data_IF_750577193141
#
_entry.id   IF_750577193141
#
_cell.length_a   1.000
_cell.length_b   1.000
_cell.length_c   1.000
_cell.angle_alpha   90.00
_cell.angle_beta   90.00
_cell.angle_gamma   90.00
#
_symmetry.space_group_name_H-M   'P 1'
#
loop_
_entity.id
_entity.type
_entity.pdbx_description
1 polymer ?
#
# COMPACT_ATOMS: atom_id res chain seq x y z
N UNK A 1 -30.81 -3.10 -17.84
CA UNK A 1 -30.64 -4.80 -18.36
C UNK A 1 -29.88 -5.21 -18.73
N UNK A 2 -28.61 -3.98 -19.56
CA UNK A 2 -27.81 -4.56 -19.85
C UNK A 2 -26.27 -4.74 -18.85
N UNK A 3 -26.62 -4.00 -17.82
CA UNK A 3 -25.40 -4.71 -16.98
C UNK A 3 -25.80 -5.85 -16.29
N UNK A 4 -26.78 -6.78 -16.26
CA UNK A 4 -27.71 -7.54 -15.96
C UNK A 4 -27.21 -9.06 -17.15
N UNK A 5 -26.66 -8.69 -18.49
CA UNK A 5 -26.70 -9.49 -19.55
C UNK A 5 -25.57 -10.07 -19.93
N UNK A 6 -24.54 -9.50 -19.18
CA UNK A 6 -22.80 -9.95 -19.10
C UNK A 6 -22.48 -9.95 -20.46
N UNK A 7 -22.66 -9.14 -21.41
CA UNK A 7 -21.83 -8.88 -22.44
C UNK A 7 -21.13 -7.83 -22.35
N UNK A 8 -19.69 -7.97 -22.33
CA UNK A 8 -18.24 -7.29 -21.89
C UNK A 8 -18.68 -5.61 -22.44
N UNK A 9 -18.72 -5.34 -23.82
CA UNK A 9 -19.09 -4.49 -24.39
C UNK A 9 -20.14 -3.35 -23.85
N UNK A 10 -21.28 -4.58 -24.05
CA UNK A 10 -22.66 -4.26 -23.47
C UNK A 10 -22.43 -3.39 -21.95
N UNK A 11 -21.68 -4.05 -21.32
CA UNK A 11 -21.59 -3.43 -19.75
C UNK A 11 -20.84 -2.62 -19.57
N UNK A 12 -19.45 -2.29 -20.32
CA UNK A 12 -18.74 -1.27 -20.65
C UNK A 12 -19.68 0.11 -20.66
N UNK A 13 -20.36 -0.14 -21.68
CA UNK A 13 -21.43 0.81 -22.55
C UNK A 13 -21.82 1.68 -21.53
N UNK A 14 -23.13 0.65 -20.81
CA UNK A 14 -23.82 0.34 -19.46
C UNK A 14 -23.54 1.35 -18.95
N UNK A 15 -21.88 1.26 -18.20
CA UNK A 15 -21.49 2.08 -17.03
C UNK A 15 -21.42 3.33 -17.37
N UNK A 16 -20.55 3.58 -18.64
CA UNK A 16 -20.04 4.69 -19.38
C UNK A 16 -21.61 5.72 -19.12
N UNK A 17 -22.44 5.30 -20.13
CA UNK A 17 -23.74 5.80 -20.23
C UNK A 17 -24.67 6.00 -18.65
N UNK A 18 -24.70 5.24 -18.01
CA UNK A 18 -24.48 5.80 -16.11
C UNK A 18 -23.86 6.66 -15.97
N UNK A 19 -22.57 6.89 -15.95
CA UNK A 19 -21.66 7.85 -15.36
C UNK A 19 -22.22 9.05 -16.31
N UNK A 20 -22.08 9.17 -17.28
CA UNK A 20 -22.83 10.18 -17.95
C UNK A 20 -24.06 10.90 -17.31
N UNK A 21 -25.08 10.03 -17.28
CA UNK A 21 -26.59 10.41 -16.87
C UNK A 21 -26.15 11.11 -15.38
N UNK A 22 -25.60 10.41 -14.39
CA UNK A 22 -25.24 11.23 -13.33
C UNK A 22 -24.59 12.43 -13.00
N UNK A 23 -23.64 12.29 -13.85
CA UNK A 23 -23.02 13.80 -14.09
C UNK A 23 -24.26 14.40 -14.21
N UNK A 24 -25.07 14.78 -15.49
CA UNK A 24 -25.72 15.58 -16.29
C UNK A 24 -26.90 15.62 -15.17
N UNK A 25 -27.58 14.80 -14.40
CA UNK A 25 -28.59 15.23 -13.60
C UNK A 25 -28.44 14.47 -12.34
N UNK A 26 -28.49 15.35 -11.90
CA UNK A 26 -28.07 16.06 -9.91
C UNK A 26 -29.32 15.17 -9.14
N UNK A 27 -30.40 15.61 -9.69
CA UNK A 27 -31.66 15.02 -9.32
C UNK A 27 -31.92 13.58 -9.24
N UNK A 28 -31.46 13.05 -10.90
CA UNK A 28 -31.62 11.90 -10.59
C UNK A 28 -30.54 10.88 -9.85
N UNK A 29 -29.81 11.70 -9.95
CA UNK A 29 -28.74 10.67 -8.74
C UNK A 29 -29.09 10.94 -7.04
N UNK A 30 -29.47 12.06 -6.79
CA UNK A 30 -30.54 12.05 -5.64
C UNK A 30 -31.66 11.33 -5.12
N UNK A 31 -31.93 11.48 -5.95
CA UNK A 31 -33.29 10.29 -6.23
C UNK A 31 -33.39 8.81 -5.73
N UNK A 32 -32.24 8.41 -7.18
CA UNK A 32 -32.06 6.69 -7.32
C UNK A 32 -30.78 6.78 -6.90
N UNK A 33 -30.06 7.20 -6.01
CA UNK A 33 -28.52 7.17 -5.05
C UNK A 33 -28.42 5.68 -4.44
N UNK A 34 -29.62 5.45 -3.62
CA UNK A 34 -29.92 4.18 -3.06
C UNK A 34 -30.07 2.86 -3.92
N UNK A 35 -31.17 2.99 -4.71
CA UNK A 35 -31.05 1.85 -5.69
C UNK A 35 -30.04 1.70 -6.74
N UNK A 36 -29.33 2.72 -6.84
CA UNK A 36 -28.07 2.34 -7.69
C UNK A 36 -26.88 1.85 -6.90
N UNK A 37 -26.86 2.25 -5.78
CA UNK A 37 -25.74 1.20 -5.23
C UNK A 37 -26.36 -0.45 -4.67
N UNK A 38 -27.10 -0.19 -4.45
CA UNK A 38 -27.48 -1.90 -4.49
C UNK A 38 -27.53 -2.56 -5.67
N UNK A 39 -28.08 -2.05 -6.80
CA UNK A 39 -28.15 -2.58 -7.82
C UNK A 39 -26.32 -2.99 -8.31
N UNK A 40 -25.65 -2.14 -8.54
CA UNK A 40 -24.09 -2.00 -8.16
C UNK A 40 -23.35 -3.00 -7.44
N UNK A 41 -23.34 -2.50 -6.52
CA UNK A 41 -22.44 -3.82 -5.55
C UNK A 41 -23.18 -5.00 -5.45
N UNK A 42 -24.30 -5.14 -6.33
CA UNK A 42 -25.06 -6.53 -5.98
C UNK A 42 -24.77 -7.51 -7.35
N UNK A 43 -24.21 -6.93 -8.43
CA UNK A 43 -23.38 -7.05 -9.25
C UNK A 43 -22.08 -7.60 -9.19
N UNK A 44 -21.54 -8.87 -9.68
CA UNK A 44 -20.00 -9.21 -9.68
C UNK A 44 -19.50 -8.02 -10.40
N UNK A 45 -17.74 -7.37 -9.19
CA UNK A 45 -16.96 -6.78 -10.57
C UNK A 45 -16.42 -7.54 -11.53
N UNK A 46 -16.75 -6.27 -12.88
CA UNK A 46 -16.07 -6.47 -14.21
C UNK A 46 -14.46 -7.01 -14.41
N UNK A 47 -14.06 -8.18 -14.81
CA UNK A 47 -13.06 -9.10 -15.20
C UNK A 47 -12.12 -7.81 -15.79
N UNK A 48 -12.43 -7.20 -17.23
CA UNK A 48 -12.31 -6.71 -18.08
C UNK A 48 -11.96 -4.61 -17.07
N UNK A 49 -10.64 -4.32 -17.76
CA UNK A 49 -10.32 -2.98 -17.27
C UNK A 49 -10.81 -1.85 -17.19
N UNK A 50 -11.51 -1.90 -18.68
CA UNK A 50 -12.56 -0.60 -19.47
C UNK A 50 -13.57 -0.72 -18.58
N UNK A 51 -14.49 -1.55 -18.37
CA UNK A 51 -15.56 -1.91 -17.63
C UNK A 51 -15.20 -1.41 -16.13
N UNK A 52 -14.47 -2.63 -15.47
CA UNK A 52 -13.93 -1.54 -14.12
C UNK A 52 -13.94 -0.57 -13.63
N UNK A 53 -13.08 0.39 -14.81
CA UNK A 53 -13.27 2.20 -14.47
C UNK A 53 -14.21 2.33 -14.71
N UNK A 54 -14.99 2.48 -15.87
CA UNK A 54 -16.26 2.93 -15.64
C UNK A 54 -17.38 2.83 -14.77
N UNK A 55 -17.25 1.63 -13.83
CA UNK A 55 -18.07 0.83 -12.69
C UNK A 55 -16.92 1.97 -11.45
N UNK A 56 -16.13 2.04 -11.31
CA UNK A 56 -15.47 2.82 -10.43
C UNK A 56 -15.69 4.04 -10.43
N UNK A 57 -16.11 4.89 -11.72
CA UNK A 57 -16.13 5.99 -11.89
C UNK A 57 -17.63 6.58 -11.45
N UNK A 58 -18.70 5.48 -11.80
CA UNK A 58 -19.90 5.40 -11.82
C UNK A 58 -20.22 5.77 -9.97
N UNK A 59 -19.21 4.79 -9.58
CA UNK A 59 -19.41 4.59 -7.87
C UNK A 59 -18.58 5.71 -7.15
N UNK A 60 -17.54 6.20 -7.91
CA UNK A 60 -17.21 7.52 -7.76
C UNK A 60 -18.25 8.83 -7.58
N UNK A 61 -19.27 9.09 -8.42
CA UNK A 61 -19.93 10.28 -8.68
C UNK A 61 -21.02 9.66 -7.07
N UNK A 62 -21.41 8.52 -6.98
CA UNK A 62 -22.58 8.60 -5.65
C UNK A 62 -21.79 8.18 -4.68
N UNK A 63 -20.78 7.73 -4.41
CA UNK A 63 -19.84 8.16 -3.05
C UNK A 63 -19.66 9.61 -2.75
N UNK A 64 -19.04 10.68 -3.54
CA UNK A 64 -19.12 12.20 -3.60
C UNK A 64 -20.60 12.45 -3.28
N UNK A 65 -21.38 11.90 -3.69
CA UNK A 65 -22.89 12.64 -3.97
C UNK A 65 -23.64 12.37 -2.27
N UNK A 66 -23.33 11.23 -1.53
CA UNK A 66 -23.57 10.63 -0.52
C UNK A 66 -22.31 11.21 0.72
N UNK A 67 -21.57 11.39 0.46
CA UNK A 67 -20.61 12.27 1.05
C UNK A 67 -21.04 13.48 1.37
N UNK A 68 -21.37 14.34 0.30
CA UNK A 68 -21.81 15.68 0.36
C UNK A 68 -23.15 16.16 1.28
N UNK A 69 -24.17 15.26 0.88
CA UNK A 69 -25.32 14.72 1.19
C UNK A 69 -25.22 15.03 2.96
N UNK A 70 -25.64 15.77 3.74
CA UNK A 70 -26.40 15.64 5.11
C UNK A 70 -27.34 14.94 5.88
N UNK A 71 -27.26 13.40 4.82
CA UNK A 71 -28.24 12.50 5.69
C UNK A 71 -27.03 11.34 5.85
N UNK A 72 -27.91 11.23 7.47
CA UNK A 72 -27.98 10.15 8.35
C UNK A 72 -26.48 9.46 8.70
N UNK A 73 -26.50 9.27 10.01
CA UNK A 73 -25.11 8.56 10.65
C UNK A 73 -25.17 7.53 10.37
N UNK A 74 -26.14 6.24 10.10
CA UNK A 74 -26.31 5.30 9.56
C UNK A 74 -25.94 4.68 7.97
N UNK A 75 -25.90 5.60 7.48
CA UNK A 75 -25.89 5.23 6.18
C UNK A 75 -24.26 4.07 5.90
N UNK A 76 -24.72 3.23 5.36
CA UNK A 76 -23.46 2.29 5.44
C UNK A 76 -23.10 2.12 3.83
N UNK A 77 -23.46 2.99 3.03
CA UNK A 77 -23.87 2.77 1.51
C UNK A 77 -22.23 3.44 0.46
N UNK A 78 -22.17 4.28 1.69
CA UNK A 78 -20.74 5.22 1.34
C UNK A 78 -19.27 3.85 1.59
N UNK A 79 -19.91 3.27 2.65
CA UNK A 79 -18.76 2.20 2.89
C UNK A 79 -18.91 0.75 1.67
N UNK A 80 -20.08 0.79 1.38
CA UNK A 80 -20.20 -0.31 0.35
C UNK A 80 -19.12 -0.02 -0.37
N UNK A 81 -19.91 1.30 -1.10
CA UNK A 81 -18.21 2.14 -2.52
C UNK A 81 -17.58 1.77 -2.13
N UNK A 82 -16.91 2.26 -1.06
CA UNK A 82 -15.31 2.58 -0.75
C UNK A 82 -14.76 1.15 -0.49
N UNK A 83 -15.32 0.60 -0.31
CA UNK A 83 -15.22 -1.24 -0.19
C UNK A 83 -14.71 -1.76 -1.09
N UNK A 84 -15.96 -1.43 -2.28
CA UNK A 84 -15.13 -1.74 -3.47
C UNK A 84 -13.62 -1.13 -4.20
N UNK A 85 -13.03 0.34 -4.25
CA UNK A 85 -12.38 1.12 -4.51
C UNK A 85 -11.57 0.66 -3.49
N UNK A 86 -11.38 0.14 -2.73
CA UNK A 86 -10.00 -0.26 -1.49
C UNK A 86 -9.72 -1.59 -2.43
N UNK A 87 -10.92 -2.52 -2.75
CA UNK A 87 -10.41 -3.76 -2.95
C UNK A 87 -9.30 -3.47 -4.37
N UNK A 88 -9.97 -2.51 -5.36
CA UNK A 88 -9.61 -2.77 -6.31
C UNK A 88 -7.86 -2.11 -6.77
N UNK A 89 -7.82 -1.33 -6.05
CA UNK A 89 -6.53 -0.66 -5.41
C UNK A 89 -5.22 -1.47 -5.22
N UNK A 90 -5.67 -3.02 -5.00
CA UNK A 90 -5.17 -4.20 -4.87
C UNK A 90 -5.26 -4.90 -6.25
N UNK A 91 -5.93 -5.13 -6.88
CA UNK A 91 -6.27 -5.91 -8.29
C UNK A 91 -4.61 -6.15 -8.73
N UNK A 92 -4.71 -7.84 -8.91
CA UNK A 92 -3.83 -8.12 -10.06
C UNK A 92 -3.17 -7.75 -10.86
N UNK A 93 -3.76 -6.60 -11.96
CA UNK A 93 -3.79 -6.16 -13.01
C UNK A 93 -3.15 -4.21 -12.71
N UNK A 94 -1.86 -4.57 -13.17
CA UNK A 94 -1.40 -3.07 -13.24
C UNK A 94 -1.80 -1.40 -13.73
N UNK A 95 -3.56 -1.72 -14.92
CA UNK A 95 -3.92 -1.28 -15.32
C UNK A 95 -5.54 -0.44 -14.03
N UNK A 96 -5.81 -1.66 -13.23
CA UNK A 96 -6.67 -1.81 -13.02
C UNK A 96 -6.53 -0.90 -11.56
N UNK A 97 -5.30 -1.31 -11.12
CA UNK A 97 -4.84 -0.74 -9.51
C UNK A 97 -4.83 1.31 -10.06
N UNK A 98 -3.89 1.23 -11.51
CA UNK A 98 -4.06 2.92 -11.64
C UNK A 98 -5.35 3.37 -12.32
N UNK A 99 -6.27 2.74 -12.57
CA UNK A 99 -7.31 2.94 -12.70
C UNK A 99 -8.12 3.77 -11.10
N UNK A 100 -8.25 2.94 -10.40
CA UNK A 100 -8.58 2.99 -8.98
C UNK A 100 -7.80 4.16 -8.05
N UNK A 101 -6.79 4.32 -8.53
CA UNK A 101 -5.99 5.70 -7.89
C UNK A 101 -6.36 6.48 -8.41
N UNK A 102 -6.63 6.77 -9.98
CA UNK A 102 -7.02 8.10 -10.55
C UNK A 102 -8.22 8.31 -10.63
N UNK A 103 -9.44 7.28 -9.39
CA UNK A 103 -10.77 7.21 -9.70
C UNK A 103 -10.72 7.99 -8.12
N UNK A 104 -9.45 7.40 -7.20
CA UNK A 104 -9.35 7.90 -5.47
C UNK A 104 -8.95 9.43 -6.06
N UNK A 105 -7.83 10.11 -6.70
CA UNK A 105 -7.33 11.13 -6.71
C UNK A 105 -8.64 12.33 -7.62
N UNK A 106 -9.87 11.55 -8.25
CA UNK A 106 -10.91 12.23 -8.57
C UNK A 106 -11.71 12.77 -7.61
N UNK A 107 -11.95 11.38 -6.51
CA UNK A 107 -12.91 11.71 -5.22
C UNK A 107 -12.46 12.49 -4.41
N UNK A 108 -11.13 12.99 -4.13
CA UNK A 108 -10.27 14.04 -3.52
C UNK A 108 -10.51 15.38 -3.99
N UNK A 109 -10.24 15.24 -4.98
CA UNK A 109 -10.34 16.25 -6.07
C UNK A 109 -11.84 17.10 -5.34
N UNK A 110 -12.82 15.93 -5.76
CA UNK A 110 -14.53 16.60 -6.05
C UNK A 110 -14.91 16.91 -4.30
N UNK A 111 -14.24 16.25 -3.48
CA UNK A 111 -14.68 16.59 -2.38
C UNK A 111 -14.18 18.14 -1.56
N UNK A 112 -13.17 18.77 -2.47
CA UNK A 112 -12.74 20.16 -2.05
C UNK A 112 -11.28 19.78 -1.32
N UNK A 113 -10.40 19.05 -1.77
CA UNK A 113 -8.92 18.69 -0.98
C UNK A 113 -8.00 19.54 -1.23
N UNK A 114 -8.69 20.82 -1.35
CA UNK A 114 -8.01 22.14 -0.77
C UNK A 114 -8.72 23.47 -0.54
N UNK A 115 -9.39 22.65 0.42
CA UNK A 115 -10.38 23.65 1.52
C UNK A 115 -10.50 22.83 2.65
N UNK A 116 -9.40 22.43 3.39
CA UNK A 116 -8.83 21.73 3.88
C UNK A 116 -9.07 22.12 5.44
N UNK A 117 -9.64 23.01 5.64
CA UNK A 117 -9.81 23.78 6.85
C UNK A 117 -10.60 23.00 7.74
N UNK A 118 -11.92 22.33 7.29
CA UNK A 118 -12.94 21.93 7.90
C UNK A 118 -12.66 20.58 8.16
N UNK A 119 -12.51 19.93 9.90
CA UNK A 119 -12.05 19.07 10.18
C UNK A 119 -13.47 17.69 9.90
N UNK A 120 -14.29 18.42 9.76
CA UNK A 120 -15.97 18.11 9.45
C UNK A 120 -16.43 17.71 7.91
N UNK A 121 -15.53 18.49 7.40
CA UNK A 121 -15.87 17.95 5.81
C UNK A 121 -16.10 16.67 5.30
N UNK A 122 -17.10 16.70 3.88
CA UNK A 122 -17.03 15.76 3.23
C UNK A 122 -15.37 14.98 3.15
N UNK A 123 -14.20 15.27 2.61
CA UNK A 123 -13.48 14.75 2.76
C UNK A 123 -12.55 14.71 3.62
N UNK A 124 -12.63 15.51 5.26
CA UNK A 124 -12.16 14.76 6.28
C UNK A 124 -13.20 13.31 7.01
N UNK A 125 -14.07 13.14 6.36
CA UNK A 125 -15.36 11.72 6.19
C UNK A 125 -14.46 10.68 5.41
N UNK A 126 -14.38 10.98 4.15
CA UNK A 126 -13.33 10.05 3.49
C UNK A 126 -12.73 9.58 4.04
N UNK A 127 -11.56 10.52 4.92
CA UNK A 127 -10.34 10.15 5.44
C UNK A 127 -10.70 9.30 6.40
N UNK A 128 -11.21 9.63 7.41
CA UNK A 128 -12.09 9.08 8.62
C UNK A 128 -12.52 7.70 8.24
N UNK A 129 -13.46 7.62 7.24
CA UNK A 129 -13.58 6.27 6.57
C UNK A 129 -12.59 4.67 6.04
N UNK A 130 -11.38 5.74 5.80
CA UNK A 130 -10.47 4.81 5.03
C UNK A 130 -9.53 4.57 6.03
N UNK A 131 -9.45 5.26 7.50
CA UNK A 131 -8.88 5.05 8.34
C UNK A 131 -9.36 3.96 9.20
N UNK A 132 -10.83 4.00 9.23
CA UNK A 132 -11.63 2.56 9.40
C UNK A 132 -11.12 1.33 8.79
N UNK A 133 -11.09 1.26 7.66
CA UNK A 133 -10.19 0.15 6.45
C UNK A 133 -8.95 -0.26 7.52
N UNK A 134 -8.11 0.50 8.17
CA UNK A 134 -6.95 0.12 8.84
C UNK A 134 -7.35 -1.05 9.90
N UNK A 135 -8.32 -1.65 10.30
CA UNK A 135 -8.98 -2.21 11.10
C UNK A 135 -9.50 -3.52 10.46
N UNK A 136 -9.45 -3.36 8.65
CA UNK A 136 -10.11 -4.21 7.97
C UNK A 136 -10.10 -5.74 8.32
N UNK A 137 -10.84 -6.82 8.03
CA UNK A 137 -10.83 -8.06 8.53
C UNK A 137 -9.68 -9.10 8.07
N UNK A 138 -8.65 -8.31 7.14
CA UNK A 138 -7.81 -9.19 6.04
C UNK A 138 -6.64 -8.16 6.42
N UNK A 139 -5.48 -8.60 6.08
CA UNK A 139 -4.31 -8.05 5.83
C UNK A 139 -4.12 -7.29 4.71
N UNK A 140 -4.65 -7.40 3.81
CA UNK A 140 -4.49 -7.49 2.05
C UNK A 140 -5.63 -6.16 1.80
N UNK A 141 -7.08 -6.03 2.62
CA UNK A 141 -7.70 -4.70 3.00
C UNK A 141 -7.00 -3.78 3.41
N UNK A 142 -6.27 -4.05 4.92
CA UNK A 142 -5.80 -3.70 5.29
C UNK A 142 -4.50 -2.37 4.81
N UNK A 143 -3.30 -3.25 4.13
CA UNK A 143 -2.59 -2.74 3.21
C UNK A 143 -3.31 -1.97 1.77
N UNK A 144 -4.34 -2.37 1.29
CA UNK A 144 -4.93 -1.73 0.37
C UNK A 144 -5.56 -0.05 0.85
N UNK A 145 -6.15 0.33 2.57
CA UNK A 145 -6.15 1.32 3.19
C UNK A 145 -4.71 2.37 3.28
N UNK A 146 -4.25 1.72 3.38
CA UNK A 146 -2.57 2.10 3.52
C UNK A 146 -2.06 2.86 1.99
N UNK A 147 -2.27 2.30 1.44
CA UNK A 147 -1.84 2.57 -0.59
C UNK A 147 -2.78 3.85 -0.34
N UNK A 148 -4.19 3.41 -0.20
CA UNK A 148 -5.23 4.96 -0.60
C UNK A 148 -4.59 6.05 0.03
N UNK A 149 -3.98 5.58 1.62
CA UNK A 149 -3.77 6.92 2.34
C UNK A 149 -2.39 7.70 1.63
N UNK A 150 -1.89 6.53 1.53
CA UNK A 150 -0.11 6.82 0.31
C UNK A 150 -0.23 8.15 -0.82
N UNK A 151 -1.50 7.30 -1.58
CA UNK A 151 -2.21 8.07 -2.74
C UNK A 151 -2.64 9.66 -2.26
N UNK A 152 -3.24 9.67 -1.08
CA UNK A 152 -3.67 11.28 -0.83
C UNK A 152 -2.67 12.08 0.10
N UNK A 153 -1.91 11.57 0.69
CA UNK A 153 -1.32 12.35 0.83
C UNK A 153 -0.02 12.44 0.45
N UNK A 154 0.34 11.93 -1.03
CA UNK A 154 1.05 12.11 -1.83
C UNK A 154 0.57 13.47 -2.77
N UNK A 155 -0.78 13.96 -2.87
CA UNK A 155 -1.86 14.57 -3.35
C UNK A 155 -1.81 15.60 -2.70
N UNK A 156 -2.12 15.36 -1.43
CA UNK A 156 -1.97 16.66 -0.66
C UNK A 156 -1.25 16.32 1.17
N UNK A 157 -0.33 17.06 1.14
CA UNK A 157 0.44 16.34 2.10
C UNK A 157 0.21 16.81 3.57
N UNK A 158 -0.62 18.22 3.59
CA UNK A 158 -0.77 18.70 4.79
C UNK A 158 -2.54 18.04 5.35
N UNK A 159 -2.53 17.24 4.36
CA UNK A 159 -3.67 16.03 5.09
C UNK A 159 -3.52 15.52 6.60
N UNK A 160 -1.83 14.84 6.64
CA UNK A 160 -1.48 14.71 7.67
C UNK A 160 -1.51 15.85 8.81
N UNK A 161 -1.44 16.91 8.84
CA UNK A 161 -1.33 17.76 9.59
C UNK A 161 -3.17 18.58 10.39
N UNK A 162 -4.28 18.13 9.32
CA UNK A 162 -5.70 18.46 9.27
C UNK A 162 -6.48 16.95 10.26
N UNK A 163 -5.72 15.74 9.69
CA UNK A 163 -6.32 14.63 10.91
C UNK A 163 -4.75 14.28 11.32
N UNK A 164 -4.66 14.17 12.10
CA UNK A 164 -3.32 14.18 13.33
C UNK A 164 -3.55 12.51 13.41
N UNK A 165 -4.48 12.10 13.55
CA UNK A 165 -4.58 10.52 13.92
C UNK A 165 -4.06 9.60 12.49
N UNK A 166 -4.15 10.31 11.09
CA UNK A 166 -3.50 9.71 9.98
C UNK A 166 -2.25 8.62 10.39
N UNK A 167 -0.82 9.82 10.53
CA UNK A 167 0.43 9.62 10.87
C UNK A 167 0.50 8.04 11.78
N UNK A 168 0.27 8.50 13.58
CA UNK A 168 -0.16 7.36 14.14
C UNK A 168 -0.32 5.75 13.92
N UNK A 169 -1.69 6.50 13.67
CA UNK A 169 -2.77 5.18 12.89
C UNK A 169 -2.14 3.92 11.97
N UNK A 170 -1.37 4.96 11.06
CA UNK A 170 -0.82 4.03 10.14
C UNK A 170 0.33 3.52 10.63
N UNK A 171 1.12 4.78 11.39
CA UNK A 171 2.52 4.09 12.26
C UNK A 171 2.38 2.64 13.20
N UNK A 172 1.29 2.93 13.56
CA UNK A 172 0.76 1.48 14.23
C UNK A 172 0.85 0.48 14.07
N UNK A 173 0.23 -0.06 12.45
CA UNK A 173 0.36 -1.31 12.12
C UNK A 173 1.93 -1.65 11.86
N UNK A 174 3.12 -1.35 11.92
CA UNK A 174 4.10 -1.70 12.05
C UNK A 174 4.29 -2.68 12.94
N UNK A 175 3.57 -3.23 14.55
CA UNK A 175 3.72 -4.14 15.42
C UNK A 175 2.86 -5.06 14.95
N UNK A 176 1.91 -5.33 13.49
CA UNK A 176 1.34 -6.04 12.96
C UNK A 176 2.65 -7.23 12.76
N UNK A 177 2.10 -8.97 12.24
CA UNK A 177 3.16 -9.73 12.00
C UNK A 177 2.67 -10.06 10.27
N UNK A 178 2.08 -9.11 9.55
CA UNK A 178 1.64 -9.01 8.18
C UNK A 178 2.59 -8.25 7.28
N UNK A 179 3.16 -9.34 6.46
CA UNK A 179 4.40 -8.55 5.78
C UNK A 179 4.03 -7.59 4.89
N UNK A 180 2.71 -8.34 4.27
CA UNK A 180 1.95 -7.37 3.10
C UNK A 180 1.49 -5.69 3.71
N UNK A 181 1.43 -5.61 4.70
CA UNK A 181 0.97 -4.67 6.13
C UNK A 181 2.25 -3.59 6.16
N UNK A 182 3.26 -3.98 6.48
CA UNK A 182 4.40 -3.35 6.68
C UNK A 182 5.11 -3.01 5.55
N UNK A 183 4.94 -3.77 4.69
CA UNK A 183 6.00 -2.94 2.84
C UNK A 183 4.71 -1.86 2.77
N UNK A 184 3.38 -1.63 2.92
CA UNK A 184 2.60 -0.87 3.22
C UNK A 184 2.75 0.56 3.68
N UNK A 185 2.73 0.06 4.95
CA UNK A 185 3.28 1.40 5.57
C UNK A 185 4.56 1.94 5.64
N UNK A 186 5.36 1.08 5.36
CA UNK A 186 7.34 1.34 4.86
C UNK A 186 6.69 2.60 3.95
N UNK A 187 6.32 1.94 3.02
CA UNK A 187 5.73 2.89 1.82
C UNK A 187 5.14 4.18 1.83
N UNK A 188 3.81 3.62 2.63
CA UNK A 188 3.40 5.17 3.34
C UNK A 188 3.97 6.37 3.87
N UNK A 189 4.91 6.14 4.74
CA UNK A 189 6.19 6.88 5.59
C UNK A 189 6.83 7.81 4.65
N UNK A 190 7.09 6.35 3.75
CA UNK A 190 8.39 7.33 2.59
C UNK A 190 7.73 8.32 1.73
N UNK A 191 6.29 8.14 1.11
CA UNK A 191 5.82 8.96 0.57
C UNK A 191 5.45 10.65 1.76
N UNK A 192 5.45 10.27 3.11
CA UNK A 192 5.20 11.13 4.10
C UNK A 192 6.14 11.98 3.79
N UNK A 193 7.19 11.32 4.64
CA UNK A 193 8.66 12.46 4.37
C UNK A 193 9.09 12.95 3.24
N UNK A 194 8.79 12.25 2.32
CA UNK A 194 9.05 12.81 0.88
C UNK A 194 8.32 14.36 0.57
N UNK A 195 7.10 14.73 0.65
CA UNK A 195 6.29 14.92 0.49
C UNK A 195 6.09 16.08 1.43
N UNK A 196 6.09 16.32 2.73
CA UNK A 196 6.12 17.11 3.85
C UNK A 196 6.86 17.64 3.86
N UNK A 197 6.47 19.28 3.98
CA UNK A 197 7.35 20.50 4.64
C UNK A 197 8.01 20.08 5.89
N UNK A 198 9.57 20.46 5.63
CA UNK A 198 10.54 20.40 6.85
C UNK A 198 10.28 20.71 8.02
N UNK A 199 9.63 21.55 8.01
CA UNK A 199 9.07 22.69 9.30
C UNK A 199 7.64 21.47 10.04
N UNK A 200 7.21 21.42 8.94
CA UNK A 200 5.48 20.41 9.47
C UNK A 200 6.37 18.75 9.80
N UNK A 201 7.06 18.58 9.37
CA UNK A 201 7.68 17.13 9.55
C UNK A 201 8.28 16.89 10.44
N UNK A 202 8.32 18.03 11.86
CA UNK A 202 9.13 18.00 12.70
C UNK A 202 8.33 17.08 13.83
N UNK A 203 7.00 17.52 13.63
CA UNK A 203 5.71 16.95 14.34
C UNK A 203 5.92 15.61 14.35
N UNK A 204 6.42 15.27 13.13
CA UNK A 204 6.18 13.28 13.17
C UNK A 204 7.66 12.66 13.15
N UNK A 205 8.67 13.62 13.65
CA UNK A 205 9.80 12.71 14.01
C UNK A 205 9.86 11.90 14.52
N UNK A 206 9.51 12.03 15.92
CA UNK A 206 9.40 10.93 16.97
C UNK A 206 8.48 9.30 16.68
N UNK A 207 7.12 9.60 16.52
CA UNK A 207 5.81 8.72 15.61
C UNK A 207 6.91 7.43 14.65
N UNK A 208 7.48 8.65 13.36
CA UNK A 208 8.01 7.81 12.29
C UNK A 208 9.78 7.24 12.64
N UNK A 209 10.51 7.87 13.68
CA UNK A 209 11.43 6.86 14.18
C UNK A 209 11.63 5.99 14.63
N UNK A 210 10.81 6.09 15.97
CA UNK A 210 10.49 4.99 17.10
C UNK A 210 9.22 3.30 16.32
N UNK A 211 8.43 3.98 15.47
CA UNK A 211 8.00 3.12 14.35
C UNK A 211 8.65 2.11 13.65
N UNK A 212 9.73 2.95 12.86
CA UNK A 212 10.64 2.12 11.90
C UNK A 212 12.07 1.48 12.10
N UNK A 213 12.46 2.05 13.24
CA UNK A 213 13.69 1.70 13.77
C UNK A 213 14.08 0.43 13.99
N UNK A 214 12.89 -0.74 14.78
CA UNK A 214 13.30 -2.05 14.94
C UNK A 214 13.14 -2.86 13.37
N UNK A 215 12.98 -2.21 12.31
CA UNK A 215 12.74 -3.11 10.97
C UNK A 215 14.20 -2.70 10.38
N UNK A 216 14.84 -1.60 11.20
CA UNK A 216 15.93 -1.63 10.77
C UNK A 216 17.07 -2.78 10.62
N UNK A 217 17.10 -3.74 11.91
CA UNK A 217 17.80 -4.74 12.07
C UNK A 217 17.19 -6.18 11.28
N UNK A 218 15.77 -6.08 10.31
CA UNK A 218 15.25 -6.90 9.76
C UNK A 218 16.09 -6.93 8.26
N UNK A 219 16.96 -8.11 7.51
CA UNK A 219 17.44 -7.70 6.58
C UNK A 219 16.11 -8.92 5.09
N UNK A 220 14.97 -9.26 5.86
CA UNK A 220 14.16 -10.43 4.90
C UNK A 220 13.34 -8.91 4.70
N UNK A 221 12.71 -8.93 3.23
CA UNK A 221 11.84 -8.35 2.56
C UNK A 221 12.59 -7.15 2.40
N UNK A 222 13.70 -6.34 2.48
CA UNK A 222 14.22 -5.73 1.87
C UNK A 222 14.28 -4.50 3.33
N UNK A 223 13.50 -4.78 4.39
CA UNK A 223 12.51 -3.55 5.03
C UNK A 223 14.12 -3.13 5.83
N UNK A 224 15.31 -3.23 6.23
CA UNK A 224 16.52 -3.01 6.22
C UNK A 224 16.64 -1.15 5.39
N UNK A 225 16.50 -2.09 4.09
CA UNK A 225 16.93 -0.81 3.07
C UNK A 225 16.04 0.14 2.58
N UNK A 226 15.05 -0.38 2.86
CA UNK A 226 13.31 0.88 3.15
C UNK A 226 13.38 1.63 4.24
N UNK A 227 14.04 1.37 5.12
CA UNK A 227 14.28 2.17 6.56
C UNK A 227 15.23 3.08 6.47
N UNK A 228 16.40 2.50 6.03
CA UNK A 228 17.74 3.58 5.47
C UNK A 228 17.03 4.40 4.45
N UNK A 229 16.54 4.18 3.62
CA UNK A 229 15.94 5.31 2.47
C UNK A 229 14.92 6.81 3.15
N UNK A 230 13.90 5.97 4.08
CA UNK A 230 13.53 7.04 4.97
C UNK A 230 14.07 7.86 5.88
N UNK A 231 15.10 6.87 6.25
CA UNK A 231 16.04 7.83 7.30
C UNK A 231 16.99 8.68 6.72
N UNK A 232 17.53 8.78 5.19
CA UNK A 232 18.40 9.14 4.62
C UNK A 232 17.13 10.76 4.01
N UNK A 233 15.99 10.42 3.80
CA UNK A 233 14.66 11.53 3.60
C UNK A 233 15.35 12.43 4.90
N UNK A 234 14.93 11.93 5.91
CA UNK A 234 14.56 12.60 7.43
C UNK A 234 15.31 13.54 7.41
N UNK A 235 16.77 12.73 7.74
CA UNK A 235 18.17 13.12 8.31
C UNK A 235 18.37 14.56 7.05
N UNK A 236 17.61 14.55 6.16
CA UNK A 236 18.24 15.40 4.55
C UNK A 236 17.36 16.54 5.23
N UNK A 237 16.21 16.54 5.58
CA UNK A 237 15.03 17.77 5.75
C UNK A 237 14.87 18.00 7.08
N UNK A 238 14.93 17.16 8.25
CA UNK A 238 14.72 17.53 10.08
C UNK A 238 16.35 17.53 10.01
N UNK A 239 17.52 17.37 9.78
CA UNK A 239 18.75 17.28 10.11
C UNK A 239 19.23 16.20 11.20
N UNK A 240 20.56 15.46 11.00
CA UNK A 240 20.77 14.78 11.97
C UNK A 240 20.34 14.53 13.39
N UNK A 241 21.04 15.99 13.83
CA UNK A 241 20.69 16.59 15.33
C UNK A 241 19.25 15.95 16.02
N UNK A 242 18.15 16.84 15.27
CA UNK A 242 16.49 16.40 15.57
C UNK A 242 16.56 14.44 15.39
N UNK A 243 16.65 13.80 14.00
CA UNK A 243 16.51 12.28 14.21
C UNK A 243 18.07 11.67 15.43
N UNK A 244 18.85 12.17 15.79
CA UNK A 244 19.44 11.88 16.96
C UNK A 244 18.62 11.68 18.00
N UNK A 245 18.05 12.78 18.13
CA UNK A 245 16.97 13.21 19.81
C UNK A 245 16.70 12.36 20.11
N UNK A 246 15.78 11.72 19.32
CA UNK A 246 15.08 10.61 19.29
C UNK A 246 15.18 9.06 19.33
N UNK A 247 16.49 9.31 19.19
CA UNK A 247 16.74 7.69 18.21
C UNK A 247 17.55 6.96 19.66
N UNK A 248 16.30 6.14 20.01
CA UNK A 248 16.94 4.91 21.07
C UNK A 248 18.42 5.01 20.83
N UNK A 249 19.75 4.50 22.34
CA UNK A 249 20.40 4.28 21.93
C UNK A 249 21.25 3.01 21.40
N UNK A 250 20.08 2.34 21.25
CA UNK A 250 20.72 0.88 19.96
C UNK A 250 20.55 0.71 19.38
N UNK A 251 19.76 1.95 18.49
CA UNK A 251 20.06 2.23 16.86
C UNK A 251 20.91 3.81 17.22
N UNK A 252 21.65 3.95 17.83
CA UNK A 252 22.47 5.28 17.16
C UNK A 252 23.31 5.31 16.26
N UNK A 253 24.09 3.55 16.54
CA UNK A 253 24.60 3.60 15.50
C UNK A 253 25.17 3.33 14.35
N UNK A 254 23.34 3.03 14.02
CA UNK A 254 22.98 2.59 12.53
C UNK A 254 22.54 3.75 12.33
N UNK A 255 21.61 4.94 13.06
CA UNK A 255 21.68 5.80 12.22
C UNK A 255 22.68 6.95 11.90
N UNK A 256 23.82 7.45 12.36
CA UNK A 256 25.30 7.52 12.45
C UNK A 256 25.60 6.87 10.97
N UNK A 257 25.87 5.58 10.66
CA UNK A 257 26.09 5.14 9.46
C UNK A 257 24.98 5.38 8.35
N UNK A 258 23.68 5.16 8.05
CA UNK A 258 22.76 6.09 7.36
C UNK A 258 23.65 8.05 6.86
N UNK A 259 23.83 8.51 8.21
CA UNK A 259 24.62 10.05 7.86
C UNK A 259 25.49 10.07 7.43
N UNK A 260 26.28 8.84 7.50
CA UNK A 260 28.07 8.81 6.86
C UNK A 260 27.90 8.45 5.03
N UNK A 261 26.66 7.38 4.92
CA UNK A 261 26.55 6.97 3.65
C UNK A 261 26.81 8.15 2.42
N UNK A 262 25.86 8.98 2.87
CA UNK A 262 25.93 10.15 1.97
C UNK A 262 27.40 10.67 1.64
N UNK A 263 28.33 11.07 2.63
CA UNK A 263 29.53 11.91 2.56
C UNK A 263 30.33 10.93 1.41
N UNK A 264 30.94 9.56 1.13
CA UNK A 264 30.98 8.70 0.88
C UNK A 264 30.71 8.81 -1.32
N UNK A 265 30.00 8.93 -0.94
CA UNK A 265 28.97 9.08 -2.52
C UNK A 265 29.49 10.23 -3.67
N UNK A 266 29.41 11.74 -2.38
CA UNK A 266 29.47 12.80 -2.93
C UNK A 266 31.62 12.76 -3.10
N UNK A 267 31.93 12.77 -2.16
CA UNK A 267 33.64 12.66 -2.18
C UNK A 267 34.37 11.87 -3.17
N UNK A 268 33.87 11.13 -4.16
CA UNK A 268 34.73 10.04 -4.86
C UNK A 268 34.88 10.17 -6.41
N UNK A 269 34.11 11.78 -6.52
CA UNK A 269 33.83 12.48 -8.04
C UNK A 269 34.77 13.63 -8.37
N UNK A 270 35.05 14.36 -7.30
CA UNK A 270 35.58 15.62 -6.65
C UNK A 270 36.93 15.62 -6.45
N UNK A 271 37.89 14.57 -7.10
CA UNK A 271 39.43 14.46 -6.86
C UNK A 271 39.98 14.67 -8.08
N UNK A 272 39.66 15.72 -9.09
CA UNK A 272 40.38 16.22 -9.95
C UNK A 272 39.52 17.30 -10.33
N UNK A 273 39.70 18.54 -10.19
CA UNK A 273 40.42 19.45 -11.17
C UNK A 273 40.53 20.92 -10.26
N UNK A 274 41.28 21.27 -10.08
CA UNK A 274 41.47 22.32 -9.04
C UNK A 274 41.24 23.55 -9.73
N UNK A 275 40.74 24.45 -9.50
CA UNK A 275 40.96 26.13 -9.83
C UNK A 275 39.96 27.03 -10.78
N UNK A 276 38.81 27.37 -10.15
CA UNK A 276 38.36 28.98 -10.43
C UNK A 276 37.55 29.10 -8.74
N UNK A 277 37.21 30.31 -8.25
CA UNK A 277 36.67 31.12 -7.27
C UNK A 277 35.66 31.93 -7.88
N UNK A 278 34.62 32.55 -7.14
CA UNK A 278 33.34 32.50 -7.28
C UNK A 278 32.54 33.94 -7.93
N UNK A 279 31.69 33.21 -8.67
CA UNK A 279 30.76 34.42 -9.02
C UNK A 279 29.17 33.94 -9.05
N UNK A 280 28.57 35.70 -8.28
CA UNK A 280 27.31 35.58 -7.06
C UNK A 280 25.81 35.23 -8.30
N UNK A 281 24.93 34.53 -8.21
CA UNK A 281 23.27 34.90 -8.32
C UNK A 281 22.45 34.11 -7.71
N UNK A 282 21.80 34.68 -7.63
CA UNK A 282 20.25 34.78 -6.46
C UNK A 282 19.51 33.79 -6.63
N UNK A 283 19.13 33.41 -5.73
CA UNK A 283 17.86 32.36 -4.86
C UNK A 283 16.64 32.99 -5.95
N UNK A 284 16.12 31.52 -6.71
CA UNK A 284 14.25 31.29 -6.63
C UNK A 284 13.77 30.16 -7.10
N UNK A 285 12.91 29.36 -6.54
CA UNK A 285 11.76 28.73 -6.72
C UNK A 285 12.28 27.01 -6.75
N UNK A 286 12.07 26.33 -6.05
CA UNK A 286 11.89 24.89 -6.12
C UNK A 286 10.29 24.86 -6.06
N UNK A 287 10.04 24.67 -7.29
CA UNK A 287 9.13 23.36 -7.67
C UNK A 287 8.60 22.19 -8.60
N UNK A 288 10.08 21.60 -8.85
CA UNK A 288 10.18 20.50 -9.99
C UNK A 288 10.63 19.25 -9.09
N UNK A 289 10.63 18.86 -7.93
CA UNK A 289 10.57 17.60 -6.93
C UNK A 289 9.42 16.81 -7.39
N UNK A 290 8.07 17.09 -7.27
CA UNK A 290 6.89 15.95 -7.78
C UNK A 290 6.59 15.83 -9.02
N UNK A 291 7.26 16.22 -10.15
CA UNK A 291 7.30 15.80 -11.19
C UNK A 291 7.93 14.31 -11.99
N UNK A 292 9.33 14.18 -10.67
CA UNK A 292 9.98 13.27 -11.35
C UNK A 292 9.80 11.93 -11.08
N UNK A 293 8.28 11.73 -10.66
CA UNK A 293 7.74 10.26 -10.71
C UNK A 293 7.38 9.76 -11.35
N UNK A 294 6.92 10.41 -12.67
CA UNK A 294 6.09 10.00 -14.05
C UNK A 294 7.57 9.07 -14.80
N UNK A 295 8.75 9.46 -14.66
CA UNK A 295 10.06 9.15 -15.61
C UNK A 295 10.65 8.18 -15.66
N UNK A 296 10.70 7.66 -13.89
CA UNK A 296 11.60 6.80 -13.25
C UNK A 296 11.04 5.46 -12.89
N UNK A 297 10.10 5.06 -13.80
CA UNK A 297 9.50 3.67 -13.55
C UNK A 297 10.23 3.08 -15.16
N UNK A 298 11.29 2.61 -14.60
CA UNK A 298 12.36 1.66 -14.58
C UNK A 298 12.29 0.79 -13.57
N UNK A 299 11.06 -0.01 -13.30
CA UNK A 299 11.07 -1.02 -12.26
C UNK A 299 12.17 -1.59 -12.34
N UNK A 300 12.92 -2.13 -11.66
CA UNK A 300 13.89 -3.72 -11.45
C UNK A 300 12.89 -4.65 -11.09
N UNK A 301 12.81 -5.83 -12.26
CA UNK A 301 11.96 -6.67 -11.59
C UNK A 301 12.15 -7.29 -9.99
N UNK A 302 11.28 -7.32 -9.35
CA UNK A 302 10.57 -8.27 -8.30
C UNK A 302 10.37 -9.32 -9.02
N UNK A 303 10.52 -10.13 -9.23
CA UNK A 303 9.62 -11.46 -9.73
C UNK A 303 10.55 -12.10 -8.68
N UNK A 304 9.42 -12.72 -7.26
CA UNK A 304 9.30 -13.46 -6.64
C UNK A 304 9.32 -14.66 -7.11
N UNK A 305 10.29 -15.57 -7.11
CA UNK A 305 10.41 -16.61 -7.65
C UNK A 305 10.26 -18.18 -6.41
N UNK A 306 8.89 -18.67 -5.62
CA UNK A 306 8.86 -19.80 -5.32
C UNK A 306 9.74 -20.96 -5.78
N UNK A 307 10.17 -21.67 -5.76
CA UNK A 307 10.92 -22.49 -5.60
C UNK A 307 10.42 -23.52 -5.18
N UNK A 308 10.01 -24.90 -5.78
CA UNK A 308 9.93 -26.43 -6.13
C UNK A 308 11.23 -26.67 -6.07
N UNK A 309 11.88 -27.73 -5.57
CA UNK A 309 13.12 -28.52 -5.60
C UNK A 309 13.52 -29.25 -6.36
N UNK A 310 14.58 -28.96 -6.61
CA UNK A 310 15.66 -30.11 -7.47
C UNK A 310 16.79 -30.16 -8.37
N UNK A 311 18.01 -29.67 -7.45
CA UNK A 311 18.98 -30.24 -8.25
C UNK A 311 19.27 -30.55 -9.49
N UNK A 312 20.55 -29.67 -10.03
CA UNK A 312 21.48 -30.48 -10.17
C UNK A 312 22.70 -29.38 -10.62
N UNK A 313 23.92 -29.87 -9.81
CA UNK A 313 25.26 -29.18 -9.04
C UNK A 313 26.40 -29.29 -10.31
N UNK A 314 27.01 -28.50 -10.28
CA UNK A 314 28.13 -28.56 -11.68
C UNK A 314 28.92 -27.24 -11.43
N UNK A 315 30.12 -27.59 -10.00
CA UNK A 315 31.41 -27.19 -9.75
C UNK A 315 32.07 -26.69 -11.31
N UNK A 316 32.84 -25.38 -11.16
CA UNK A 316 34.10 -25.03 -11.87
C UNK A 316 34.94 -23.81 -11.38
N UNK A 317 35.22 -24.00 -10.32
CA UNK A 317 36.72 -24.17 -10.45
C UNK A 317 37.67 -23.15 -11.28
N UNK A 318 38.18 -22.01 -10.50
CA UNK A 318 39.28 -21.03 -11.09
C UNK A 318 40.37 -21.60 -11.31
N UNK A 319 41.17 -21.24 -12.48
CA UNK A 319 42.12 -21.46 -12.60
C UNK A 319 42.39 -20.07 -13.62
N UNK A 320 43.17 -19.28 -13.30
CA UNK A 320 44.61 -18.21 -13.76
C UNK A 320 45.28 -18.72 -15.48
N UNK A 321 45.47 -18.16 -16.25
CA UNK A 321 46.76 -17.07 -16.57
C UNK A 321 46.99 -16.60 -18.06
N UNK A 322 47.28 -15.81 -18.18
CA UNK A 322 48.00 -15.22 -19.11
C UNK A 322 47.83 -14.99 -20.44
N UNK A 323 47.68 -13.52 -21.09
CA UNK A 323 47.83 -12.62 -22.15
C UNK A 323 48.08 -13.16 -23.28
N UNK A 324 47.26 -12.33 -24.21
CA UNK A 324 47.23 -12.04 -25.45
C UNK A 324 48.30 -12.33 -26.27
N UNK A 325 48.68 -11.58 -27.99
CA UNK A 325 47.43 -11.21 -28.65
C UNK A 325 46.89 -11.04 -29.70
N UNK A 326 45.67 -10.25 -30.61
CA UNK A 326 45.84 -10.02 -32.02
C UNK A 326 45.00 -10.74 -33.44
N UNK A 327 44.12 -10.20 -33.79
CA UNK A 327 44.20 -10.86 -34.88
C UNK A 327 42.90 -10.59 -35.67
N UNK A 328 42.43 -9.23 -36.94
CA UNK A 328 41.24 -9.08 -37.44
C UNK A 328 40.20 -9.85 -38.09
N UNK A 329 38.94 -9.18 -38.46
CA UNK A 329 38.12 -9.47 -39.55
C UNK A 329 37.75 -10.91 -39.56
N UNK A 330 35.98 -10.87 -40.11
CA UNK A 330 35.52 -11.57 -40.81
C UNK A 330 34.31 -12.47 -41.09
N UNK A 331 33.10 -12.14 -41.44
CA UNK A 331 32.72 -12.60 -42.37
C UNK A 331 31.20 -13.75 -41.62
N UNK A 332 30.05 -13.38 -41.69
CA UNK A 332 28.65 -13.92 -42.20
C UNK A 332 28.28 -15.39 -42.30
N UNK A 333 27.03 -15.64 -41.30
CA UNK A 333 26.04 -15.81 -42.66
C UNK A 333 25.95 -17.48 -42.50
N UNK A 334 25.16 -17.60 -41.23
CA UNK A 334 24.12 -19.23 -41.81
C UNK A 334 23.45 -20.49 -41.71
N UNK A 335 22.58 -20.96 -41.41
CA UNK A 335 22.39 -22.51 -41.31
C UNK A 335 21.66 -22.66 -39.87
N UNK A 336 20.62 -22.32 -40.26
CA UNK A 336 19.33 -23.42 -39.76
C UNK A 336 19.16 -24.60 -40.09
N UNK A 337 18.74 -25.72 -38.57
CA UNK A 337 17.73 -26.68 -38.98
C UNK A 337 17.42 -26.88 -37.96
N UNK A 338 15.65 -27.28 -37.80
CA UNK A 338 14.87 -27.80 -37.09
C UNK A 338 14.96 -29.67 -37.43
N UNK A 339 14.51 -30.20 -36.18
CA UNK A 339 14.12 -31.37 -35.93
C UNK A 339 13.60 -31.53 -34.43
N UNK A 340 12.64 -31.86 -34.26
CA UNK A 340 11.03 -32.66 -34.17
C UNK A 340 11.38 -33.98 -34.20
N UNK A 341 10.98 -34.37 -32.82
CA UNK A 341 9.81 -35.36 -32.95
C UNK A 341 9.67 -36.10 -31.39
N UNK A 342 8.51 -36.01 -31.15
CA UNK A 342 7.65 -37.35 -30.63
C UNK A 342 8.20 -37.96 -28.69
N UNK A 343 7.19 -37.37 -28.22
CA UNK A 343 5.67 -38.35 -27.62
C UNK A 343 6.26 -39.41 -27.41
N UNK A 344 6.19 -40.05 -25.60
CA UNK A 344 6.04 -40.80 -24.99
C UNK A 344 5.12 -40.31 -23.52
N UNK A 345 3.97 -40.02 -23.63
CA UNK A 345 2.88 -40.30 -22.56
C UNK A 345 2.93 -41.84 -22.08
N UNK A 346 3.64 -42.32 -20.82
CA UNK A 346 2.89 -43.63 -20.17
C UNK A 346 2.45 -43.24 -19.01
N UNK A 347 1.02 -43.29 -18.89
CA UNK A 347 0.20 -43.61 -17.58
C UNK A 347 0.28 -44.87 -17.55
N UNK A 348 0.41 -45.17 -15.82
CA UNK A 348 -0.05 -46.63 -15.40
C UNK A 348 -0.61 -45.86 -14.15
N UNK A 349 -1.65 -46.60 -14.23
CA UNK A 349 -3.07 -46.68 -13.01
C UNK A 349 -2.55 -47.77 -12.18
N UNK A 350 -2.80 -47.71 -10.90
CA UNK A 350 -2.84 -48.83 -9.83
C UNK A 350 -3.95 -48.22 -8.79
N UNK A 351 -4.90 -49.00 -8.74
CA UNK A 351 -6.31 -49.02 -7.59
C UNK A 351 -6.15 -48.92 -5.67
N UNK A 352 -7.34 -48.48 -5.43
CA UNK A 352 -7.90 -48.85 -4.23
C UNK A 352 -6.89 -49.15 -3.18
N UNK A 353 -7.46 -47.89 -2.39
CA UNK A 353 -8.44 -48.77 -0.74
C UNK A 353 -8.66 -47.74 -0.40
N UNK A 354 -10.13 -48.02 0.01
CA UNK A 354 -11.03 -46.99 0.86
C UNK A 354 -10.64 -46.75 2.49
N UNK A 355 -11.85 -46.23 3.22
CA UNK A 355 -11.77 -45.42 3.99
C UNK A 355 -11.44 -45.94 5.60
N UNK A 356 -10.91 -45.74 6.28
CA UNK A 356 -10.79 -46.16 7.82
C UNK A 356 -11.65 -44.53 8.60
N UNK A 357 -12.85 -45.33 8.91
CA UNK A 357 -13.60 -45.06 10.23
C UNK A 357 -13.02 -45.15 11.71
N UNK A 358 -13.26 -44.24 12.62
CA UNK A 358 -12.59 -44.15 14.06
C UNK A 358 -13.12 -44.93 15.09
N UNK A 359 -12.30 -45.68 15.97
CA UNK A 359 -12.79 -45.87 17.21
C UNK A 359 -12.31 -45.46 18.41
N UNK A 360 -13.17 -45.15 19.13
CA UNK A 360 -13.41 -44.60 20.54
C UNK A 360 -13.03 -45.72 21.67
N UNK A 361 -12.27 -44.58 22.70
CA UNK A 361 -12.66 -45.51 24.03
C UNK A 361 -12.56 -44.52 25.60
N UNK A 362 -13.06 -44.20 26.18
CA UNK A 362 -13.07 -43.83 27.48
C UNK A 362 -11.91 -43.35 29.04
N UNK A 363 -12.55 -42.62 29.53
CA UNK A 363 -13.28 -42.33 30.47
C UNK A 363 -12.61 -42.27 31.92
N UNK A 364 -13.43 -41.37 32.50
CA UNK A 364 -13.04 -41.05 34.23
C UNK A 364 -13.30 -39.90 34.82
N UNK A 365 -14.26 -40.58 35.63
CA UNK A 365 -15.36 -39.49 36.32
C UNK A 365 -14.64 -39.03 37.76
N UNK A 366 -14.73 -37.88 37.98
CA UNK A 366 -15.05 -37.62 39.40
C UNK A 366 -15.93 -36.12 39.74
N UNK A 367 -16.51 -36.54 40.96
CA UNK A 367 -17.95 -35.49 40.88
C UNK A 367 -16.90 -34.23 42.06
N UNK A 368 -18.01 -33.06 41.56
CA UNK A 368 -19.07 -32.19 42.67
C UNK A 368 -18.30 -32.31 44.16
N UNK A 369 -18.10 -30.96 44.92
CA UNK A 369 -19.10 -29.79 44.94
C UNK A 369 -18.83 -29.48 46.67
N UNK A 370 -19.16 -28.51 47.49
CA UNK A 370 -20.47 -27.65 47.27
C UNK A 370 -20.49 -25.83 47.57
N UNK A 371 -21.33 -25.68 47.04
CA UNK A 371 -21.65 -23.85 46.99
C UNK A 371 -22.00 -23.49 48.55
N UNK A 372 -21.96 -22.86 48.86
CA UNK A 372 -22.98 -21.99 50.42
C UNK A 372 -22.98 -20.47 49.66
N UNK A 373 -24.34 -20.15 49.97
CA UNK A 373 -25.09 -18.97 49.81
C UNK A 373 -24.70 -18.28 51.40
N UNK A 374 -24.69 -17.06 51.41
CA UNK A 374 -25.61 -16.03 52.30
C UNK A 374 -25.72 -16.14 53.65
N UNK A 375 -25.88 -14.34 54.54
CA UNK A 375 -26.84 -14.05 55.28
C UNK A 375 -25.82 -12.46 55.88
N UNK A 376 -26.00 -11.28 55.39
CA UNK A 376 -27.53 -10.66 55.76
C UNK A 376 -27.29 -10.07 57.15
N UNK A 377 -27.22 -8.48 56.84
CA UNK A 377 -27.69 -7.94 58.50
C UNK A 377 -26.35 -6.93 58.67
N UNK A 378 -26.65 -5.77 58.67
CA UNK A 378 -27.53 -5.25 59.33
C UNK A 378 -26.88 -3.31 59.90
N UNK A 379 -27.26 -2.33 59.83
CA UNK A 379 -27.22 -0.99 60.75
C UNK A 379 -26.48 -0.87 61.44
N UNK A 380 -25.75 0.84 61.00
CA UNK A 380 -25.80 1.88 62.37
C UNK A 380 -24.65 2.78 61.47
N UNK A 381 -25.18 3.97 60.95
CA UNK A 381 -25.21 5.22 61.60
C UNK A 381 -24.40 6.17 61.97
N UNK A 382 -24.37 7.42 61.34
CA UNK A 382 -23.64 8.42 62.05
C UNK A 382 -22.82 9.34 61.51
N UNK A 383 -22.95 10.83 61.21
CA UNK A 383 -22.27 11.97 60.65
C UNK A 383 -22.11 11.93 59.50
N UNK A 384 -22.44 13.25 58.61
CA UNK A 384 -23.30 14.66 59.18
C UNK A 384 -23.97 15.01 58.34
#
# INVERSE_FOLDING_TARGET
QALRAGHVTAVSEAYNTLSCVLEVHPGFCSSKTDELVDLLTGLKSPDDVGSLSNRLTTLQILLVHTLKSVTDVGNKKPFLILNELILALKDSKEDARKAAYDVLLRISSSLGGSSAGNPNGPYSKLISMILGYLSGPSPHITSAAVSALSVLVFKEPALCLIIPDVVPSVTSLLHTKAVEVIKAVLGFIKVLVSCIEPKDLQNFVSVIVDGILPWSSVSRHHFRSKVTVILEIMIRKCGLPAVKLVTPERYQAFVKKVSLSRHGKASSLEADSTNRKPQVADVSENSSLCSNFRQKKRLRNEKDGESGSALHRKKRRDQKQYSHPSGAAGGTVGGSDKKTNRFGNKQKSRMGHGPRKPKPMKGGNFERAPSKRGKAGGNKKLKA
#
